data_IF_805438470755
#
_entry.id   IF_805438470755
#
_cell.length_a   1.000
_cell.length_b   1.000
_cell.length_c   1.000
_cell.angle_alpha   90.00
_cell.angle_beta   90.00
_cell.angle_gamma   90.00
#
_symmetry.space_group_name_H-M   'P 1'
#
loop_
_entity.id
_entity.type
_entity.pdbx_description
1 polymer ?
#
# COMPACT_ATOMS: atom_id res chain seq x y z
N UNK A 1 10.78 27.18 -12.12
CA UNK A 1 10.36 27.30 -14.03
C UNK A 1 9.88 26.33 -13.98
N UNK A 2 8.26 26.09 -14.56
CA UNK A 2 7.43 25.94 -14.60
C UNK A 2 6.68 24.65 -14.96
N UNK A 3 5.88 24.33 -13.63
CA UNK A 3 5.26 22.46 -14.07
C UNK A 3 4.60 22.54 -15.82
N UNK A 4 3.42 23.98 -16.05
CA UNK A 4 2.66 24.14 -16.70
C UNK A 4 3.44 24.17 -18.68
N UNK A 5 4.81 24.40 -18.40
CA UNK A 5 5.16 24.31 -19.68
C UNK A 5 6.02 22.71 -19.62
N UNK A 6 6.30 21.75 -18.48
CA UNK A 6 6.47 20.22 -18.68
C UNK A 6 4.78 19.91 -18.99
N UNK A 7 3.75 20.04 -18.58
CA UNK A 7 2.88 19.27 -19.15
C UNK A 7 2.26 19.61 -20.58
N UNK A 8 2.57 21.32 -20.94
CA UNK A 8 2.52 21.47 -22.30
C UNK A 8 3.09 20.45 -22.88
N UNK A 9 4.56 20.29 -23.15
CA UNK A 9 5.35 20.18 -23.57
C UNK A 9 4.75 18.49 -23.64
N UNK A 10 4.24 17.41 -22.35
CA UNK A 10 3.75 16.26 -22.61
C UNK A 10 2.24 15.72 -23.51
N UNK A 11 1.50 16.84 -23.20
CA UNK A 11 0.35 17.06 -23.96
C UNK A 11 0.48 17.24 -25.97
N UNK A 12 1.69 17.72 -25.65
CA UNK A 12 1.97 18.09 -27.61
C UNK A 12 2.67 16.85 -28.17
N UNK A 13 3.12 15.90 -26.80
CA UNK A 13 4.20 14.99 -27.72
C UNK A 13 3.13 13.57 -27.95
N UNK A 14 4.03 12.40 -28.78
CA UNK A 14 2.82 11.22 -28.96
C UNK A 14 2.62 10.81 -27.52
N UNK A 15 1.33 9.80 -28.19
CA UNK A 15 0.28 9.17 -26.86
C UNK A 15 1.45 7.50 -26.81
N UNK A 16 2.42 7.32 -26.81
CA UNK A 16 3.55 6.62 -26.37
C UNK A 16 4.22 7.29 -25.11
N UNK A 17 4.61 8.21 -25.12
CA UNK A 17 5.02 9.03 -24.32
C UNK A 17 4.50 9.84 -23.07
N UNK A 18 2.92 10.05 -23.34
CA UNK A 18 2.13 10.24 -22.50
C UNK A 18 1.96 9.15 -21.53
N UNK A 19 1.62 7.98 -22.34
CA UNK A 19 1.30 6.64 -21.95
C UNK A 19 2.32 5.37 -20.61
N UNK A 20 3.54 6.42 -21.13
CA UNK A 20 4.79 5.88 -20.53
C UNK A 20 5.41 6.61 -19.50
N UNK A 21 4.34 8.20 -19.24
CA UNK A 21 4.89 8.69 -18.14
C UNK A 21 4.02 8.51 -17.24
N UNK A 22 2.52 8.51 -17.52
CA UNK A 22 1.48 7.37 -16.78
C UNK A 22 1.81 6.28 -16.05
N UNK A 23 2.50 5.26 -17.02
CA UNK A 23 2.87 4.11 -16.33
C UNK A 23 3.96 4.40 -15.26
N UNK A 24 5.02 5.03 -15.69
CA UNK A 24 6.46 4.93 -14.96
C UNK A 24 5.47 5.74 -13.52
N UNK A 25 4.68 6.79 -13.80
CA UNK A 25 4.31 7.61 -12.35
C UNK A 25 3.39 6.88 -11.51
N UNK A 26 2.10 5.80 -12.70
CA UNK A 26 1.07 5.06 -11.39
C UNK A 26 1.99 3.92 -10.44
N UNK A 27 3.30 3.59 -11.35
CA UNK A 27 3.81 2.24 -10.82
C UNK A 27 4.70 3.07 -9.83
N UNK A 28 5.46 3.92 -9.72
CA UNK A 28 6.04 4.48 -8.48
C UNK A 28 5.30 4.87 -7.35
N UNK A 29 3.63 5.37 -7.67
CA UNK A 29 3.11 5.46 -6.67
C UNK A 29 2.21 4.25 -5.61
N UNK A 30 2.18 3.41 -6.67
CA UNK A 30 1.57 1.93 -5.77
C UNK A 30 2.55 1.50 -4.73
N UNK A 31 3.71 1.11 -5.75
CA UNK A 31 5.14 1.21 -4.79
C UNK A 31 5.07 1.87 -3.40
N UNK A 32 4.94 3.11 -3.37
CA UNK A 32 5.45 4.38 -2.33
C UNK A 32 3.79 3.53 -1.23
N UNK A 33 2.93 3.37 -2.07
CA UNK A 33 1.46 3.08 -1.53
C UNK A 33 1.97 2.06 -0.48
N UNK A 34 1.90 0.86 -0.95
CA UNK A 34 1.71 -0.25 -1.10
C UNK A 34 2.97 -0.42 0.52
N UNK A 35 4.13 0.13 0.38
CA UNK A 35 4.55 -0.17 1.24
C UNK A 35 5.01 1.39 2.05
N UNK A 36 4.71 2.05 2.75
CA UNK A 36 3.91 2.87 3.56
C UNK A 36 2.94 2.19 3.89
N UNK A 37 2.15 1.41 3.52
CA UNK A 37 0.51 1.52 3.86
C UNK A 37 0.20 0.02 3.65
N UNK A 38 0.95 -1.06 4.30
CA UNK A 38 0.46 -2.73 3.48
C UNK A 38 -0.30 -3.23 3.73
N UNK A 39 -1.73 -2.41 4.01
CA UNK A 39 -2.68 -2.67 4.43
C UNK A 39 -3.63 -1.81 3.45
N UNK A 40 -3.19 -1.33 2.57
CA UNK A 40 -4.01 -0.37 1.63
C UNK A 40 -4.81 -1.27 0.41
N UNK A 41 -6.08 -1.24 -0.07
CA UNK A 41 -6.63 -2.10 -0.66
C UNK A 41 -6.00 -1.14 -2.43
N UNK A 42 -5.76 -2.61 -2.87
CA UNK A 42 -5.43 -1.72 -4.53
C UNK A 42 -6.18 -1.02 -5.29
N UNK A 43 -7.72 -1.33 -5.53
CA UNK A 43 -8.74 -0.23 -5.58
C UNK A 43 -8.22 1.97 -4.94
N UNK A 44 -8.19 1.15 -3.67
CA UNK A 44 -7.79 3.04 -3.55
C UNK A 44 -6.49 3.30 -3.45
N UNK A 45 -5.65 2.54 -3.82
CA UNK A 45 -3.94 3.03 -4.10
C UNK A 45 -4.32 3.33 -5.82
N UNK A 46 -5.17 2.68 -6.42
CA UNK A 46 -5.69 2.77 -7.90
C UNK A 46 -6.41 4.50 -8.57
N UNK A 47 -6.78 4.78 -6.99
CA UNK A 47 -7.47 5.79 -7.26
C UNK A 47 -7.24 7.18 -6.30
N UNK A 48 -6.03 6.69 -5.69
CA UNK A 48 -5.52 7.79 -5.59
C UNK A 48 -4.40 8.45 -6.23
N UNK A 49 -4.03 7.16 -6.82
CA UNK A 49 -3.08 7.35 -8.33
C UNK A 49 -3.86 8.59 -9.46
N UNK A 50 -4.87 7.77 -9.45
CA UNK A 50 -5.62 8.79 -10.67
C UNK A 50 -6.39 9.77 -10.17
N UNK A 51 -6.77 10.19 -9.21
CA UNK A 51 -7.15 11.28 -8.06
C UNK A 51 -5.85 12.13 -8.18
N UNK A 52 -4.27 11.95 -8.65
CA UNK A 52 -3.06 12.67 -8.11
C UNK A 52 -2.33 13.08 -9.61
N UNK A 53 -2.44 12.35 -10.55
CA UNK A 53 -2.85 12.66 -11.92
C UNK A 53 -3.99 13.23 -12.17
N UNK A 54 -4.76 13.15 -12.19
CA UNK A 54 -5.82 14.30 -12.57
C UNK A 54 -5.82 16.26 -11.89
N UNK A 55 -5.37 15.88 -10.72
CA UNK A 55 -4.90 16.52 -9.73
C UNK A 55 -3.61 17.37 -10.76
N UNK A 56 -2.39 17.05 -11.42
CA UNK A 56 -1.42 17.00 -12.21
C UNK A 56 -2.20 17.78 -13.20
N UNK A 57 -2.99 17.46 -14.01
CA UNK A 57 -3.61 17.54 -15.42
C UNK A 57 -4.02 19.19 -14.89
N UNK A 58 -4.79 19.34 -14.01
CA UNK A 58 -5.23 20.25 -13.66
C UNK A 58 -4.57 21.15 -13.46
N UNK A 59 -3.71 21.26 -12.94
CA UNK A 59 -2.79 22.35 -11.91
C UNK A 59 -2.86 22.23 -10.52
N UNK A 60 -3.31 21.41 -9.91
CA UNK A 60 -3.60 21.89 -8.73
C UNK A 60 -2.39 21.29 -7.36
N UNK A 61 -1.55 20.87 -8.29
CA UNK A 61 -0.02 20.34 -7.61
C UNK A 61 0.74 21.36 -7.37
N UNK A 62 0.55 21.74 -5.87
CA UNK A 62 1.26 23.40 -5.27
C UNK A 62 2.99 22.64 -5.12
N UNK A 63 3.93 23.68 -4.54
CA UNK A 63 5.12 23.63 -3.97
C UNK A 63 6.20 22.22 -4.97
N UNK A 64 5.55 21.94 -5.80
CA UNK A 64 6.86 21.15 -6.57
C UNK A 64 8.49 22.14 -6.96
N UNK A 65 9.15 21.78 -6.88
CA UNK A 65 10.25 22.76 -7.45
C UNK A 65 11.45 21.69 -7.63
N UNK A 66 11.80 22.27 -8.97
CA UNK A 66 13.21 21.54 -9.42
C UNK A 66 13.89 22.46 -10.53
N UNK A 67 15.15 21.99 -10.38
CA UNK A 67 16.42 22.84 -10.91
C UNK A 67 16.80 22.51 -12.42
N UNK A 68 16.27 20.95 -12.42
CA UNK A 68 16.44 20.57 -13.78
C UNK A 68 15.46 20.89 -14.60
N UNK A 69 15.46 20.86 -16.16
CA UNK A 69 14.86 21.77 -17.22
C UNK A 69 13.71 20.86 -17.09
N UNK A 70 12.51 21.73 -17.98
CA UNK A 70 11.16 21.08 -17.34
C UNK A 70 11.19 19.84 -18.45
N UNK A 71 11.85 19.60 -19.83
CA UNK A 71 11.98 18.43 -20.84
C UNK A 71 13.14 17.61 -20.87
N UNK A 72 13.68 17.48 -19.12
CA UNK A 72 14.51 16.63 -18.65
C UNK A 72 14.51 15.30 -18.56
N UNK A 73 15.00 14.31 -18.61
CA UNK A 73 14.73 12.69 -17.47
C UNK A 73 14.40 12.90 -16.10
N UNK A 74 15.84 14.12 -15.96
CA UNK A 74 15.79 14.35 -13.92
C UNK A 74 14.34 14.87 -13.47
N UNK A 75 13.92 16.17 -13.98
CA UNK A 75 12.78 16.75 -14.12
C UNK A 75 11.58 15.77 -13.90
N UNK A 76 11.27 15.05 -14.95
CA UNK A 76 10.38 13.46 -15.35
C UNK A 76 10.25 12.93 -14.26
N UNK A 77 11.78 12.50 -13.51
CA UNK A 77 11.54 11.83 -12.29
C UNK A 77 11.59 12.23 -11.22
N UNK A 78 11.90 13.76 -10.91
CA UNK A 78 11.79 14.36 -9.92
C UNK A 78 10.20 14.71 -9.16
N UNK A 79 9.40 15.25 -10.35
CA UNK A 79 8.01 15.74 -10.63
C UNK A 79 7.47 14.02 -10.25
N UNK A 80 7.73 12.27 -10.96
CA UNK A 80 7.17 11.48 -10.40
C UNK A 80 6.87 11.22 -8.99
N UNK A 81 8.30 11.26 -8.62
CA UNK A 81 8.95 11.09 -7.13
C UNK A 81 8.01 12.32 -6.06
N UNK A 82 7.66 13.43 -6.38
CA UNK A 82 7.00 14.00 -6.04
C UNK A 82 5.58 13.95 -5.49
N UNK A 83 4.78 13.44 -6.87
CA UNK A 83 3.73 13.10 -6.42
C UNK A 83 3.22 11.81 -5.98
N UNK A 84 4.31 10.51 -5.78
CA UNK A 84 4.20 9.49 -5.56
C UNK A 84 4.53 9.55 -3.62
N UNK A 85 5.32 10.78 -2.65
CA UNK A 85 5.73 11.15 -2.05
C UNK A 85 5.13 11.94 -1.41
N UNK A 86 4.59 12.80 -1.98
CA UNK A 86 3.65 13.66 -1.18
C UNK A 86 2.30 14.14 -1.30
N UNK A 87 1.66 13.81 -2.97
CA UNK A 87 0.39 13.93 -3.87
C UNK A 87 -0.27 12.47 -3.35
N UNK A 88 0.09 11.50 -3.77
CA UNK A 88 -1.02 10.09 -3.52
C UNK A 88 -1.01 10.04 -2.09
N UNK A 89 -0.46 10.07 -1.20
CA UNK A 89 -0.72 9.77 0.49
C UNK A 89 -2.01 10.41 0.41
N UNK A 90 -1.49 11.51 0.50
CA UNK A 90 -3.03 13.00 0.55
C UNK A 90 -3.92 12.34 -0.01
N UNK A 91 -3.70 11.71 -1.09
CA UNK A 91 -4.87 11.28 -2.16
C UNK A 91 -5.89 10.24 -1.67
N UNK A 92 -5.20 9.46 -1.09
CA UNK A 92 -5.49 8.41 -0.27
C UNK A 92 -6.07 8.30 1.20
N UNK A 93 -5.56 9.49 1.12
CA UNK A 93 -6.33 9.50 3.30
C UNK A 93 -7.34 10.18 2.88
N UNK A 94 -7.65 11.28 1.75
CA UNK A 94 -8.75 11.76 1.54
C UNK A 94 -9.83 10.97 1.14
N UNK A 95 -9.63 9.79 0.47
CA UNK A 95 -10.33 8.70 -0.03
C UNK A 95 -10.88 8.36 1.14
N UNK A 96 -10.09 7.52 2.03
CA UNK A 96 -10.39 6.97 3.66
C UNK A 96 -11.20 7.76 4.49
N UNK A 97 -10.42 9.03 4.61
CA UNK A 97 -12.00 10.28 5.10
C UNK A 97 -13.10 9.98 4.41
N UNK A 98 -13.15 10.44 3.47
CA UNK A 98 -14.43 10.13 3.04
C UNK A 98 -15.77 8.67 2.80
N UNK A 99 -14.29 7.82 2.92
CA UNK A 99 -15.22 6.52 3.25
C UNK A 99 -15.61 5.94 4.04
N UNK A 100 -15.13 6.55 5.21
CA UNK A 100 -14.97 6.32 7.09
C UNK A 100 -14.32 4.52 6.91
N UNK A 101 -13.00 4.83 6.29
CA UNK A 101 -12.30 3.64 6.44
C UNK A 101 -10.91 3.76 7.43
N UNK A 102 -11.18 3.29 8.22
CA UNK A 102 -9.59 3.32 9.06
C UNK A 102 -9.24 4.28 9.98
N UNK A 103 -10.12 4.52 10.90
CA UNK A 103 -10.15 5.95 11.75
C UNK A 103 -8.39 5.63 12.61
N UNK A 104 -8.42 4.53 12.92
CA UNK A 104 -6.86 4.29 13.29
C UNK A 104 -5.96 4.74 12.40
N UNK A 105 -5.81 4.86 11.23
CA UNK A 105 -4.74 4.57 10.03
C UNK A 105 -4.28 6.24 9.95
N UNK A 106 -6.11 6.22 10.21
CA UNK A 106 -5.93 8.09 9.57
C UNK A 106 -5.40 8.86 11.23
N UNK A 107 -5.27 8.26 11.97
CA UNK A 107 -5.14 9.11 13.38
C UNK A 107 -3.52 9.38 13.56
N UNK A 108 -2.86 7.64 13.14
CA UNK A 108 -1.46 7.37 12.72
C UNK A 108 -0.38 8.74 11.61
N UNK A 109 -1.59 8.77 10.67
CA UNK A 109 -1.45 9.58 9.76
C UNK A 109 -1.26 11.20 10.67
N UNK A 110 -1.95 11.52 10.65
CA UNK A 110 -1.96 13.27 11.34
C UNK A 110 -1.15 13.10 12.68
N UNK A 111 -0.34 12.15 13.06
CA UNK A 111 0.51 12.34 14.07
C UNK A 111 1.98 12.04 14.01
N UNK A 112 2.12 11.95 12.63
CA UNK A 112 3.48 10.84 11.82
C UNK A 112 4.02 12.26 10.80
N UNK A 113 5.47 12.48 10.66
CA UNK A 113 5.74 13.25 9.73
C UNK A 113 6.27 11.92 8.74
N UNK A 114 4.68 12.02 8.12
CA UNK A 114 5.11 10.44 7.08
C UNK A 114 5.96 11.13 5.70
N UNK A 115 5.53 12.44 5.45
CA UNK A 115 6.67 13.18 4.74
C UNK A 115 8.33 12.82 4.63
N UNK A 116 8.87 12.59 6.04
CA UNK A 116 10.00 12.20 6.17
C UNK A 116 10.41 10.97 6.20
N UNK A 117 9.26 10.18 6.51
CA UNK A 117 9.40 8.88 6.69
C UNK A 117 9.51 8.21 4.99
N UNK A 118 8.42 9.10 4.48
CA UNK A 118 8.28 8.59 2.61
C UNK A 118 9.71 9.14 1.99
N UNK A 119 10.20 10.52 2.54
CA UNK A 119 11.30 10.69 1.85
C UNK A 119 12.60 9.75 1.69
N UNK A 120 12.48 9.45 3.25
CA UNK A 120 13.95 7.92 3.82
C UNK A 120 13.53 6.87 2.99
N UNK A 121 12.69 6.35 2.20
CA UNK A 121 12.45 4.84 1.34
C UNK A 121 13.27 5.23 0.53
N UNK A 122 13.90 4.48 0.24
CA UNK A 122 15.06 4.11 -1.08
C UNK A 122 14.15 3.89 -2.27
N UNK A 123 13.72 4.83 -3.35
CA UNK A 123 13.28 4.57 -4.44
C UNK A 123 14.21 3.45 -5.47
N UNK A 124 13.80 2.37 -5.11
CA UNK A 124 14.39 1.28 -6.28
C UNK A 124 14.51 2.21 -7.93
N UNK A 125 15.13 2.33 -8.13
CA UNK A 125 15.39 3.26 -9.25
C UNK A 125 15.20 1.59 -10.38
N UNK A 126 15.38 0.77 -10.25
CA UNK A 126 15.11 -0.48 -10.61
C UNK A 126 13.93 -1.07 -11.12
N UNK A 127 13.53 -1.40 -12.32
CA UNK A 127 12.23 -2.38 -12.63
C UNK A 127 12.52 -3.01 -11.02
N UNK A 128 10.88 -3.43 -10.40
CA UNK A 128 10.95 -4.41 -9.75
C UNK A 128 11.87 -5.71 -10.21
N UNK A 129 12.96 -5.90 -9.84
CA UNK A 129 13.36 -7.41 -10.27
C UNK A 129 11.85 -8.51 -10.11
N UNK A 130 12.34 -9.05 -11.18
CA UNK A 130 10.88 -9.94 -11.30
C UNK A 130 11.45 -10.85 -10.21
N UNK A 131 12.19 -11.29 -9.24
CA UNK A 131 12.57 -12.04 -8.34
C UNK A 131 11.44 -11.54 -7.22
N UNK A 132 11.21 -10.02 -7.12
CA UNK A 132 10.58 -9.58 -5.75
C UNK A 132 8.94 -9.90 -6.20
N UNK A 133 8.33 -9.64 -7.35
CA UNK A 133 7.07 -10.69 -7.20
C UNK A 133 7.15 -12.04 -7.50
N UNK A 134 8.09 -12.32 -7.49
CA UNK A 134 7.97 -13.93 -7.25
C UNK A 134 8.21 -14.45 -6.03
N UNK A 135 9.42 -13.66 -5.57
CA UNK A 135 9.29 -14.28 -3.76
C UNK A 135 7.96 -13.39 -2.88
N UNK A 136 7.51 -12.36 -2.86
CA UNK A 136 6.31 -12.05 -2.47
C UNK A 136 4.75 -12.81 -2.79
N UNK A 137 4.88 -13.63 -4.08
CA UNK A 137 4.06 -14.37 -4.76
C UNK A 137 4.32 -15.86 -3.64
N UNK A 138 5.69 -16.23 -3.46
CA UNK A 138 5.91 -17.65 -3.01
C UNK A 138 5.52 -16.77 -1.66
N UNK A 139 5.99 -15.87 -0.72
CA UNK A 139 5.34 -15.41 0.50
C UNK A 139 4.30 -15.88 1.07
N UNK A 140 2.99 -15.20 -0.04
CA UNK A 140 1.89 -15.24 -0.14
C UNK A 140 1.03 -16.55 -0.42
N UNK A 141 1.45 -17.45 -0.90
CA UNK A 141 1.35 -19.12 -1.46
C UNK A 141 1.74 -19.79 0.00
N UNK A 142 3.02 -19.21 0.40
CA UNK A 142 3.45 -20.36 1.71
C UNK A 142 2.61 -19.69 2.84
N UNK A 143 1.68 -18.24 3.03
CA UNK A 143 1.26 -17.64 3.90
C UNK A 143 -0.42 -18.16 3.87
N UNK A 144 -0.64 -18.30 2.54
CA UNK A 144 -1.88 -19.04 2.22
C UNK A 144 -1.99 -20.63 2.58
N UNK A 145 -1.19 -21.15 2.24
CA UNK A 145 -0.60 -22.53 3.11
C UNK A 145 -0.82 -22.94 4.09
N UNK A 146 0.03 -21.91 4.92
CA UNK A 146 0.02 -21.68 6.29
C UNK A 146 -1.88 -21.99 6.96
N UNK A 147 -2.27 -20.73 6.51
CA UNK A 147 -3.61 -20.74 6.77
C UNK A 147 -4.47 -21.81 6.29
N UNK A 148 -4.17 -22.75 5.70
CA UNK A 148 -4.90 -23.72 5.42
C UNK A 148 -4.42 -24.93 6.43
N UNK A 149 -3.75 -24.75 6.52
CA UNK A 149 -3.15 -25.68 7.62
C UNK A 149 -3.79 -25.54 9.75
N UNK A 150 -4.24 -24.20 9.71
CA UNK A 150 -5.23 -23.62 10.82
C UNK A 150 -6.39 -24.37 10.71
N UNK A 151 -7.02 -24.90 12.02
CA UNK A 151 -8.16 -25.25 11.97
C UNK A 151 -9.70 -24.58 11.79
N UNK A 152 -10.26 -25.21 11.21
CA UNK A 152 -11.34 -24.35 10.61
C UNK A 152 -11.68 -22.95 11.50
N UNK A 153 -11.57 -22.96 12.66
CA UNK A 153 -12.14 -21.99 13.64
C UNK A 153 -11.45 -20.94 13.55
N UNK A 154 -10.00 -21.17 13.57
CA UNK A 154 -8.56 -20.41 13.52
C UNK A 154 -8.82 -19.59 11.76
N UNK A 155 -8.86 -20.44 10.78
CA UNK A 155 -8.43 -19.98 9.64
C UNK A 155 -9.63 -19.15 9.33
N UNK A 156 -10.49 -19.07 9.85
CA UNK A 156 -12.14 -18.53 9.29
C UNK A 156 -11.78 -17.22 9.81
N UNK A 157 -11.15 -17.08 11.15
CA UNK A 157 -11.03 -15.69 11.62
C UNK A 157 -9.91 -14.74 10.76
N UNK A 158 -9.05 -15.33 10.78
CA UNK A 158 -8.17 -14.92 9.78
C UNK A 158 -8.25 -14.62 8.16
N UNK A 159 -9.09 -15.39 7.75
CA UNK A 159 -9.39 -15.13 6.24
C UNK A 159 -10.41 -13.79 6.34
N UNK A 160 -11.23 -13.77 7.56
CA UNK A 160 -12.15 -12.62 7.57
C UNK A 160 -11.52 -11.36 7.67
N UNK A 161 -10.50 -11.20 8.61
CA UNK A 161 -9.64 -10.23 8.72
C UNK A 161 -8.81 -10.05 7.46
N UNK A 162 -8.35 -10.76 7.27
CA UNK A 162 -7.42 -10.77 5.34
C UNK A 162 -8.35 -9.98 4.55
N UNK A 163 -10.05 -9.62 4.90
CA UNK A 163 -10.93 -9.26 3.99
C UNK A 163 -11.68 -8.09 4.78
N UNK A 164 -10.53 -7.15 5.53
CA UNK A 164 -10.57 -6.00 6.68
C UNK A 164 -11.92 -5.70 7.16
N UNK A 165 -12.88 -6.58 8.10
CA UNK A 165 -13.88 -6.98 8.99
C UNK A 165 -13.46 -6.68 10.16
N UNK A 166 -14.38 -5.87 11.03
CA UNK A 166 -13.95 -5.37 12.49
C UNK A 166 -14.28 -6.41 13.15
N UNK A 167 -13.52 -6.76 14.50
CA UNK A 167 -13.77 -7.98 15.68
C UNK A 167 -15.15 -8.25 15.78
N UNK A 168 -16.17 -6.91 15.54
CA UNK A 168 -17.52 -7.40 15.87
C UNK A 168 -18.19 -7.38 14.55
N UNK A 169 -18.02 -7.69 13.43
CA UNK A 169 -18.35 -8.21 12.10
C UNK A 169 -17.96 -9.35 11.99
N UNK A 170 -16.60 -9.72 12.65
CA UNK A 170 -16.27 -10.94 12.48
C UNK A 170 -16.94 -12.01 13.73
N UNK A 171 -17.32 -11.13 15.17
CA UNK A 171 -17.86 -12.45 15.71
C UNK A 171 -19.45 -12.28 15.68
N UNK A 172 -20.21 -11.46 14.69
CA UNK A 172 -21.46 -11.65 13.99
C UNK A 172 -21.45 -12.65 12.66
N UNK A 173 -20.54 -12.38 11.87
CA UNK A 173 -20.28 -13.71 10.75
C UNK A 173 -20.12 -14.90 10.95
N UNK A 174 -18.94 -15.23 12.50
CA UNK A 174 -18.66 -16.60 12.84
C UNK A 174 -19.66 -16.84 13.86
N UNK A 175 -20.78 -16.15 14.45
CA UNK A 175 -21.73 -16.40 15.32
C UNK A 175 -21.14 -16.70 16.70
N UNK A 176 -20.39 -15.77 16.81
CA UNK A 176 -19.69 -15.80 18.09
C UNK A 176 -20.25 -14.99 19.43
N UNK A 177 -20.56 -15.59 20.57
CA UNK A 177 -20.84 -14.65 21.97
C UNK A 177 -19.82 -13.67 22.06
N UNK A 178 -19.44 -13.15 22.13
CA UNK A 178 -18.19 -11.98 21.88
C UNK A 178 -16.96 -12.13 21.16
N UNK A 179 -16.70 -9.87 21.26
CA UNK A 179 -15.38 -9.97 20.21
C UNK A 179 -14.18 -10.10 21.09
N UNK A 180 -14.02 -10.55 22.43
CA UNK A 180 -13.06 -11.41 23.13
C UNK A 180 -12.73 -12.73 22.43
N UNK A 181 -13.73 -13.29 22.58
CA UNK A 181 -13.57 -14.82 21.61
C UNK A 181 -12.83 -14.53 20.21
N UNK A 182 -12.92 -13.47 19.53
CA UNK A 182 -12.45 -13.02 18.12
C UNK A 182 -11.17 -12.70 18.37
N UNK A 183 -10.49 -11.95 19.52
CA UNK A 183 -9.62 -11.57 19.71
C UNK A 183 -8.55 -12.51 20.47
N UNK A 184 -9.29 -13.40 21.08
CA UNK A 184 -8.49 -14.62 21.36
C UNK A 184 -7.81 -15.46 20.32
N UNK A 185 -8.98 -15.88 19.54
CA UNK A 185 -8.62 -16.44 18.07
C UNK A 185 -7.99 -15.92 16.98
N UNK A 186 -8.26 -14.50 16.98
CA UNK A 186 -7.22 -13.95 16.42
C UNK A 186 -5.33 -13.74 16.41
N UNK A 187 -5.52 -13.65 17.59
CA UNK A 187 -4.25 -14.26 18.41
C UNK A 187 -3.78 -15.13 18.08
N UNK A 188 -3.95 -16.35 18.73
CA UNK A 188 -3.75 -17.59 18.76
C UNK A 188 -3.78 -18.28 17.11
N UNK A 189 -4.27 -17.84 16.10
CA UNK A 189 -3.76 -18.08 14.87
C UNK A 189 -2.54 -17.10 14.04
N UNK A 190 -2.79 -15.92 14.42
CA UNK A 190 -1.22 -15.29 14.48
C UNK A 190 -0.05 -15.86 15.19
N UNK A 191 0.08 -16.40 16.13
CA UNK A 191 0.97 -17.13 16.81
C UNK A 191 1.36 -18.36 15.63
N UNK A 192 0.51 -19.07 15.69
CA UNK A 192 0.55 -20.74 14.96
C UNK A 192 1.20 -19.67 13.72
N UNK A 193 0.72 -19.06 12.69
CA UNK A 193 0.77 -18.13 11.32
C UNK A 193 2.76 -17.94 11.92
N UNK A 194 2.88 -17.30 12.40
CA UNK A 194 4.36 -16.94 12.54
C UNK A 194 5.13 -18.11 13.02
N UNK A 195 4.50 -19.52 13.50
CA UNK A 195 5.48 -20.63 13.62
C UNK A 195 5.56 -21.54 12.36
N UNK A 196 4.39 -21.46 11.66
CA UNK A 196 4.34 -21.99 10.50
C UNK A 196 5.21 -21.17 9.14
N UNK A 197 5.53 -19.93 9.51
CA UNK A 197 5.94 -19.27 8.07
C UNK A 197 7.78 -19.27 8.78
N UNK A 198 7.88 -19.92 9.79
CA UNK A 198 9.39 -19.61 10.74
C UNK A 198 9.91 -17.87 11.27
N UNK A 199 8.71 -17.34 11.67
CA UNK A 199 9.33 -16.19 11.95
C UNK A 199 9.40 -16.27 13.90
N UNK A 200 9.44 -17.20 13.78
CA UNK A 200 9.47 -17.96 15.67
C UNK A 200 11.44 -17.61 16.14
N UNK A 201 11.62 -16.51 16.56
CA UNK A 201 12.83 -16.85 17.32
C UNK A 201 12.41 -17.31 18.71
N UNK A 202 12.54 -18.56 18.76
CA UNK A 202 12.80 -18.99 20.17
C UNK A 202 11.29 -20.35 21.09
N UNK A 203 11.66 -21.43 21.27
CA UNK A 203 11.34 -22.47 21.80
C UNK A 203 10.48 -23.34 21.01
N UNK A 204 11.25 -24.37 20.90
CA UNK A 204 10.32 -25.92 20.18
C UNK A 204 9.52 -25.85 21.51
N UNK A 205 8.28 -26.54 21.15
CA UNK A 205 7.22 -26.91 22.24
C UNK A 205 6.51 -28.15 21.15
N UNK A 206 7.04 -29.57 20.93
CA UNK A 206 6.50 -30.74 20.64
C UNK A 206 4.81 -30.69 20.05
N UNK A 207 4.74 -30.80 18.82
CA UNK A 207 3.44 -31.43 18.09
C UNK A 207 2.98 -32.64 18.44
N UNK A 208 2.19 -32.73 19.73
CA UNK A 208 1.32 -34.31 20.13
C UNK A 208 0.07 -34.03 19.28
N UNK A 209 0.02 -35.15 18.80
CA UNK A 209 -1.23 -35.73 18.08
C UNK A 209 -2.51 -35.61 18.06
#
# INVERSE_FOLDING_TARGET
MSLTAFLQTLSAASTEVQQKFHAECSRLCIQVLTRAYPFVRAEDAADAVAESLLALAEGKVKGFVCDAPPTSADYRAELISFIARRIAPRKLIGIWRKNRVHPDLIANFENQDIEIALSALPLLAQPLDPIVPAEQTQLRHQLYECISRLNQKLGGVIRLVLQDLSYDQIADAMSLASTGTVKSRVWTAMQRLKHCMGMSQGKEEVCDV
#
